data_IF_036842867394
#
_entry.id   IF_036842867394
#
_cell.length_a   1.000
_cell.length_b   1.000
_cell.length_c   1.000
_cell.angle_alpha   90.00
_cell.angle_beta   90.00
_cell.angle_gamma   90.00
#
_symmetry.space_group_name_H-M   'P 1'
#
loop_
_entity.id
_entity.type
_entity.pdbx_description
1 polymer ?
#
# COMPACT_ATOMS: atom_id res chain seq x y z
N UNK A 1 4.23 -10.84 18.11
CA UNK A 1 3.73 -11.72 17.43
C UNK A 1 2.81 -11.48 16.52
N UNK A 2 3.39 -10.68 15.65
CA UNK A 2 2.71 -9.98 14.47
C UNK A 2 2.37 -10.66 13.16
N UNK A 3 1.19 -10.84 12.88
CA UNK A 3 0.73 -11.90 11.97
C UNK A 3 0.83 -11.53 10.37
N UNK A 4 1.70 -12.29 9.66
CA UNK A 4 1.63 -12.37 8.39
C UNK A 4 0.21 -12.57 7.85
N UNK A 5 -0.67 -11.50 7.26
CA UNK A 5 -1.96 -11.69 6.98
C UNK A 5 -1.22 -11.84 4.80
N UNK A 6 -1.26 -12.88 4.69
CA UNK A 6 -0.85 -13.10 3.01
C UNK A 6 -2.66 -13.58 2.70
N UNK A 7 -2.75 -13.06 2.33
CA UNK A 7 -4.22 -13.16 0.84
C UNK A 7 -3.85 -13.92 -0.65
N UNK A 8 -3.52 -15.26 -0.76
CA UNK A 8 -2.88 -15.68 -1.68
C UNK A 8 -4.49 -15.67 -2.60
N UNK A 9 -4.73 -14.68 -3.35
CA UNK A 9 -5.71 -14.98 -4.72
C UNK A 9 -5.18 -15.22 -5.60
N UNK A 10 -5.08 -16.72 -6.24
CA UNK A 10 -5.32 -17.30 -7.55
C UNK A 10 -6.67 -17.68 -8.03
N UNK A 11 -6.67 -16.80 -9.06
CA UNK A 11 -6.93 -17.95 -10.83
C UNK A 11 -7.15 -17.33 -12.35
N UNK A 12 -6.75 -18.31 -13.16
CA UNK A 12 -7.36 -18.54 -14.20
C UNK A 12 -6.96 -18.06 -15.47
N UNK A 13 -6.34 -18.63 -16.64
CA UNK A 13 -5.98 -17.56 -17.98
C UNK A 13 -6.72 -17.48 -18.83
N UNK A 14 -7.81 -16.75 -18.39
CA UNK A 14 -8.42 -16.63 -19.89
C UNK A 14 -9.37 -14.84 -20.09
N UNK A 15 -8.72 -14.07 -19.69
CA UNK A 15 -8.38 -12.66 -20.04
C UNK A 15 -7.96 -11.78 -20.68
N UNK A 16 -7.83 -11.83 -22.30
CA UNK A 16 -7.13 -11.54 -23.25
C UNK A 16 -6.37 -10.05 -23.01
N UNK A 17 -5.28 -9.58 -23.64
CA UNK A 17 -4.34 -8.34 -23.22
C UNK A 17 -4.73 -6.63 -22.85
N UNK A 18 -5.14 -7.02 -21.59
CA UNK A 18 -5.36 -5.43 -21.32
C UNK A 18 -4.60 -4.44 -21.98
N UNK A 19 -5.53 -3.21 -22.73
CA UNK A 19 -4.34 -2.23 -23.30
C UNK A 19 -4.09 -0.94 -21.90
N UNK A 20 -2.94 -0.19 -22.69
CA UNK A 20 -2.38 0.68 -21.97
C UNK A 20 -3.33 1.62 -21.25
N UNK A 21 -4.90 2.11 -22.09
CA UNK A 21 -5.67 2.84 -21.28
C UNK A 21 -6.65 2.18 -20.46
N UNK A 22 -6.58 0.98 -20.19
CA UNK A 22 -7.08 0.00 -19.28
C UNK A 22 -6.28 -0.05 -17.71
N UNK A 23 -5.31 0.10 -17.97
CA UNK A 23 -4.13 0.18 -16.81
C UNK A 23 -5.11 1.79 -15.82
N UNK A 24 -4.57 2.38 -16.95
CA UNK A 24 -4.46 4.33 -16.29
C UNK A 24 -6.15 4.29 -15.78
N UNK A 25 -7.31 3.63 -16.21
CA UNK A 25 -8.56 3.48 -15.58
C UNK A 25 -8.84 2.77 -14.42
N UNK A 26 -8.10 1.52 -14.54
CA UNK A 26 -7.98 0.31 -13.33
C UNK A 26 -7.27 1.26 -12.24
N UNK A 27 -5.91 1.72 -12.71
CA UNK A 27 -5.15 2.49 -10.93
C UNK A 27 -6.06 3.63 -10.70
N UNK A 28 -6.28 4.24 -11.47
CA UNK A 28 -7.01 5.48 -11.20
C UNK A 28 -8.49 5.11 -9.90
N UNK A 29 -9.27 3.72 -10.49
CA UNK A 29 -10.45 2.92 -10.01
C UNK A 29 -10.03 2.80 -8.67
N UNK A 30 -8.86 2.04 -8.52
CA UNK A 30 -7.80 2.18 -7.35
C UNK A 30 -7.94 2.72 -6.43
N UNK A 31 -6.95 3.85 -7.18
CA UNK A 31 -6.84 4.80 -5.75
C UNK A 31 -8.41 5.69 -5.32
N UNK A 32 -9.54 5.67 -6.08
CA UNK A 32 -10.65 6.00 -5.30
C UNK A 32 -10.93 4.98 -4.69
N UNK A 33 -11.50 3.77 -4.92
CA UNK A 33 -11.41 2.94 -3.54
C UNK A 33 -10.80 3.33 -2.11
N UNK A 34 -9.33 3.50 -2.92
CA UNK A 34 -8.40 3.59 -1.61
C UNK A 34 -8.69 4.95 -1.10
N UNK A 35 -8.93 5.90 -1.34
CA UNK A 35 -9.04 7.22 -1.03
C UNK A 35 -10.32 7.17 0.02
N UNK A 36 -11.94 6.34 -0.75
CA UNK A 36 -12.94 6.41 -0.26
C UNK A 36 -13.01 5.46 1.06
N UNK A 37 -12.06 4.41 1.25
CA UNK A 37 -12.15 3.85 2.55
C UNK A 37 -11.04 4.32 3.26
N UNK A 38 -10.47 5.41 3.00
CA UNK A 38 -9.61 5.76 4.20
C UNK A 38 -10.53 6.70 4.90
N UNK A 39 -11.00 7.63 3.81
CA UNK A 39 -11.91 8.62 4.41
C UNK A 39 -13.04 8.20 5.70
N UNK A 40 -13.88 7.12 4.99
CA UNK A 40 -14.91 6.31 5.53
C UNK A 40 -14.19 5.81 7.57
N UNK A 41 -12.95 5.12 7.07
CA UNK A 41 -12.48 4.87 8.23
C UNK A 41 -11.89 6.57 9.24
N UNK A 42 -11.27 6.99 9.09
CA UNK A 42 -11.00 8.54 9.16
C UNK A 42 -11.90 9.06 10.08
N UNK A 43 -13.66 8.80 9.41
CA UNK A 43 -14.56 9.79 9.94
C UNK A 43 -15.35 8.92 10.89
N UNK A 44 -15.19 7.66 11.07
CA UNK A 44 -15.71 6.16 12.02
C UNK A 44 -14.66 6.67 13.08
N UNK A 45 -13.41 6.64 13.36
CA UNK A 45 -13.10 6.21 13.98
C UNK A 45 -12.72 7.53 15.20
N UNK A 46 -12.17 7.45 16.31
CA UNK A 46 -11.57 8.40 17.39
C UNK A 46 -10.15 9.01 16.73
N UNK A 47 -9.92 10.38 16.83
CA UNK A 47 -8.63 10.33 16.46
C UNK A 47 -7.30 10.07 17.17
N UNK A 48 -7.68 9.91 18.25
CA UNK A 48 -6.54 8.88 19.24
C UNK A 48 -6.13 8.16 18.98
N UNK A 49 -7.23 6.74 18.61
CA UNK A 49 -7.03 5.66 18.01
C UNK A 49 -6.51 5.82 16.63
N UNK A 50 -6.42 6.41 16.17
CA UNK A 50 -5.32 7.01 14.56
C UNK A 50 -4.29 7.58 15.40
N UNK A 51 -3.97 7.93 16.28
CA UNK A 51 -2.41 8.52 16.30
C UNK A 51 -1.32 7.83 16.25
N UNK A 52 -1.16 6.63 15.78
CA UNK A 52 -0.26 5.68 16.16
C UNK A 52 0.71 6.16 14.73
N UNK A 53 1.77 5.97 14.71
CA UNK A 53 2.90 6.01 13.31
C UNK A 53 3.38 4.59 13.03
N UNK A 54 3.18 4.83 11.64
CA UNK A 54 3.82 3.64 11.10
C UNK A 54 4.08 3.67 9.60
N UNK A 55 4.76 2.73 9.03
CA UNK A 55 4.73 3.07 7.30
C UNK A 55 4.07 1.60 7.12
N UNK A 56 2.96 2.12 6.07
CA UNK A 56 2.73 1.13 5.08
C UNK A 56 3.00 1.08 3.90
N UNK A 57 3.36 0.03 2.97
CA UNK A 57 3.67 0.04 1.57
C UNK A 57 2.96 -0.81 0.82
N UNK A 58 2.47 -0.72 -0.41
CA UNK A 58 1.66 -1.01 -1.08
C UNK A 58 2.61 -1.89 -1.91
N UNK A 59 2.21 -3.28 -2.53
CA UNK A 59 3.46 -3.83 -3.37
C UNK A 59 2.63 -4.83 -4.74
N UNK A 60 2.78 -4.37 -5.64
CA UNK A 60 2.05 -5.02 -6.49
C UNK A 60 3.30 -6.20 -7.45
N UNK A 61 3.06 -7.04 -7.21
CA UNK A 61 3.31 -8.28 -7.83
C UNK A 61 2.45 -9.50 -9.13
N UNK A 62 3.40 -10.53 -9.34
CA UNK A 62 4.61 -10.61 -9.61
C UNK A 62 5.30 -9.17 -10.48
N UNK A 63 6.71 -8.71 -10.59
CA UNK A 63 7.54 -8.05 -11.16
C UNK A 63 7.73 -7.92 -12.79
N UNK A 64 6.86 -8.86 -13.50
CA UNK A 64 6.81 -9.28 -14.56
C UNK A 64 5.23 -9.41 -15.35
N UNK A 65 4.65 -8.67 -14.01
CA UNK A 65 2.86 -8.35 -14.45
C UNK A 65 3.10 -7.56 -15.81
N UNK A 66 1.75 -7.25 -16.79
CA UNK A 66 1.86 -6.26 -17.07
C UNK A 66 1.65 -4.69 -16.31
N UNK A 67 0.69 -4.87 -15.18
CA UNK A 67 0.47 -4.04 -14.26
C UNK A 67 1.97 -3.40 -13.56
N UNK A 68 2.84 -4.49 -13.02
CA UNK A 68 4.06 -4.01 -12.52
C UNK A 68 4.83 -3.26 -13.44
N UNK A 69 5.22 -3.47 -14.99
CA UNK A 69 6.11 -3.08 -16.01
C UNK A 69 4.63 -1.74 -16.29
N UNK A 70 3.52 -2.01 -15.96
CA UNK A 70 3.22 -0.23 -16.66
C UNK A 70 3.30 0.60 -15.24
N UNK A 71 3.09 0.56 -14.21
CA UNK A 71 3.59 1.32 -12.86
C UNK A 71 4.85 1.57 -13.02
N UNK A 72 6.11 0.76 -13.22
CA UNK A 72 7.71 1.08 -13.61
C UNK A 72 7.43 2.31 -14.61
N UNK A 73 7.19 1.91 -15.58
CA UNK A 73 7.29 2.43 -17.32
C UNK A 73 6.58 4.32 -16.67
N UNK A 74 5.51 4.27 -15.91
CA UNK A 74 5.28 5.77 -15.79
C UNK A 74 5.33 6.82 -14.15
N UNK A 75 6.31 5.70 -14.00
CA UNK A 75 7.31 6.18 -12.70
C UNK A 75 5.83 6.36 -11.43
N UNK A 76 4.91 5.67 -11.84
CA UNK A 76 4.22 5.56 -10.61
C UNK A 76 4.52 4.29 -9.64
N UNK A 77 5.40 3.66 -9.84
CA UNK A 77 6.15 2.71 -8.47
C UNK A 77 8.25 2.16 -8.57
N UNK A 78 8.21 1.45 -7.83
CA UNK A 78 9.78 1.68 -7.89
C UNK A 78 9.62 -0.20 -7.45
N UNK A 79 11.05 -0.85 -8.30
CA UNK A 79 10.98 -2.00 -7.85
C UNK A 79 11.20 -2.61 -6.32
N UNK A 80 10.88 -3.39 -5.60
CA UNK A 80 10.92 -3.60 -4.01
C UNK A 80 12.17 -4.28 -4.03
N UNK A 81 12.83 -3.92 -2.84
CA UNK A 81 14.16 -4.49 -2.74
C UNK A 81 14.72 -5.84 -3.19
N UNK A 82 13.91 -6.99 -3.13
CA UNK A 82 13.65 -8.68 -3.36
C UNK A 82 13.79 -8.30 -5.03
N UNK A 83 12.71 -7.55 -5.61
CA UNK A 83 13.07 -7.59 -7.35
C UNK A 83 11.43 -8.09 -7.33
N UNK A 84 11.26 -8.90 -6.56
CA UNK A 84 10.08 -9.55 -6.79
C UNK A 84 8.45 -9.45 -7.24
N UNK A 85 8.23 -6.96 -6.86
CA UNK A 85 7.35 -6.50 -6.97
C UNK A 85 7.82 -5.18 -7.51
N UNK A 86 6.72 -4.34 -7.44
CA UNK A 86 6.67 -3.55 -7.91
C UNK A 86 6.16 -2.21 -6.36
N UNK A 87 6.72 -1.68 -5.45
CA UNK A 87 6.38 -1.40 -4.55
C UNK A 87 5.84 0.66 -5.20
N UNK A 88 4.55 0.53 -5.07
CA UNK A 88 3.35 1.72 -5.21
C UNK A 88 3.90 2.80 -4.44
N UNK A 89 3.95 3.78 -5.01
CA UNK A 89 4.20 4.92 -4.15
C UNK A 89 2.47 5.92 -4.30
N UNK A 90 2.34 5.58 -2.74
CA UNK A 90 0.76 6.14 -2.68
C UNK A 90 0.90 7.54 -1.51
N UNK A 91 0.00 8.49 -1.78
CA UNK A 91 -0.02 8.68 -0.10
C UNK A 91 -1.61 9.14 -0.14
N UNK A 92 -1.81 9.07 1.16
CA UNK A 92 -3.00 9.74 1.97
C UNK A 92 -2.80 11.19 1.85
N UNK A 93 -3.50 11.86 1.57
CA UNK A 93 -3.49 13.87 1.64
C UNK A 93 -4.52 13.61 3.20
N UNK A 94 -3.91 14.74 3.91
CA UNK A 94 -4.72 15.32 4.97
C UNK A 94 -5.94 16.11 4.38
N UNK A 95 -5.85 16.84 3.15
CA UNK A 95 -7.12 17.66 2.64
C UNK A 95 -8.12 16.23 1.83
N UNK A 96 -8.08 15.20 1.89
CA UNK A 96 -8.45 14.27 1.29
C UNK A 96 -9.70 13.19 2.57
N UNK A 97 -8.98 14.06 3.73
CA UNK A 97 -9.54 13.09 5.11
C UNK A 97 -10.69 14.57 6.37
N UNK A 98 -11.10 15.05 5.31
CA UNK A 98 -11.88 15.79 6.06
C UNK A 98 -11.35 17.17 6.80
N UNK A 99 -12.43 18.19 7.01
CA UNK A 99 -11.49 19.53 8.20
C UNK A 99 -11.22 19.07 9.20
N UNK A 100 -10.14 19.46 9.95
CA UNK A 100 -10.10 18.94 10.95
C UNK A 100 -8.23 19.00 11.47
N UNK A 101 -8.26 19.93 12.76
CA UNK A 101 -7.27 19.88 13.57
C UNK A 101 -6.07 18.62 13.58
N UNK A 102 -6.38 17.73 12.43
CA UNK A 102 -6.07 16.44 13.14
C UNK A 102 -6.08 15.41 12.15
N UNK A 103 -6.40 16.14 10.73
CA UNK A 103 -6.25 15.82 9.43
C UNK A 103 -4.87 15.06 8.81
N UNK A 104 -3.77 15.71 9.24
CA UNK A 104 -2.36 15.81 9.05
C UNK A 104 -1.95 14.31 9.71
N UNK A 105 -2.23 14.20 10.86
CA UNK A 105 -2.40 13.07 12.17
C UNK A 105 -2.79 11.72 11.44
N UNK A 106 -4.38 12.29 10.90
CA UNK A 106 -4.88 11.06 10.22
C UNK A 106 -4.20 10.41 8.90
N UNK A 107 -3.58 11.46 7.86
CA UNK A 107 -3.07 11.05 6.84
C UNK A 107 -1.94 9.93 7.06
N UNK A 108 -1.10 10.28 8.19
CA UNK A 108 -0.17 9.06 8.81
C UNK A 108 -0.54 8.31 9.70
N UNK A 109 -1.85 8.10 9.62
CA UNK A 109 -1.91 6.81 10.66
C UNK A 109 -1.88 5.52 9.62
N UNK A 110 -0.93 4.42 10.13
CA UNK A 110 -1.11 3.62 9.73
C UNK A 110 -2.00 2.79 9.43
N UNK A 111 -3.63 2.59 10.29
CA UNK A 111 -4.39 1.89 9.56
C UNK A 111 -4.69 2.61 8.58
N UNK A 112 -5.08 3.97 8.23
CA UNK A 112 -5.30 4.56 7.79
C UNK A 112 -5.08 4.22 5.98
N UNK A 113 -4.03 4.17 6.12
CA UNK A 113 -2.89 4.09 4.97
C UNK A 113 -2.96 2.39 4.18
N UNK A 114 -3.15 1.48 5.70
CA UNK A 114 -3.15 0.24 5.44
C UNK A 114 -4.90 0.01 4.83
N UNK A 115 -5.65 0.64 5.31
CA UNK A 115 -6.96 0.36 4.79
C UNK A 115 -7.17 1.26 3.24
N UNK A 116 -6.87 2.44 3.05
CA UNK A 116 -6.33 2.45 1.35
C UNK A 116 -5.71 1.76 0.49
N UNK A 117 -4.41 0.89 0.94
CA UNK A 117 -3.61 -0.09 0.58
C UNK A 117 -4.58 -1.47 0.43
N UNK A 118 -5.10 -1.61 1.36
CA UNK A 118 -6.26 -2.65 1.15
C UNK A 118 -7.41 -2.87 0.28
N UNK A 119 -7.99 -1.62 -0.09
CA UNK A 119 -9.15 -1.62 -0.84
C UNK A 119 -8.59 -0.94 -2.49
N UNK A 120 -6.67 -0.82 -2.75
CA UNK A 120 -6.52 0.00 -3.87
C UNK A 120 -6.45 -1.92 -4.14
N UNK A 121 -6.08 -2.69 -3.65
CA UNK A 121 -5.09 -4.28 -3.57
C UNK A 121 -6.46 -5.21 -4.02
N UNK A 122 -7.47 -4.66 -3.71
CA UNK A 122 -8.85 -5.56 -3.68
C UNK A 122 -8.99 -4.99 -5.09
N UNK A 123 -9.04 -3.54 -5.88
CA UNK A 123 -9.46 -3.36 -7.56
C UNK A 123 -8.68 -4.20 -8.06
N UNK A 124 -7.31 -4.00 -7.80
CA UNK A 124 -6.12 -4.40 -8.91
C UNK A 124 -6.43 -6.22 -8.47
N UNK A 125 -7.09 -7.18 -7.93
CA UNK A 125 -7.27 -8.34 -7.60
C UNK A 125 -8.45 -8.51 -8.45
N UNK A 126 -9.58 -7.83 -8.36
CA UNK A 126 -10.10 -8.41 -8.80
C UNK A 126 -10.60 -7.91 -10.55
N UNK A 127 -9.61 -7.06 -11.02
CA UNK A 127 -9.74 -6.29 -12.29
C UNK A 127 -9.22 -6.77 -12.97
N UNK A 128 -7.77 -6.94 -12.70
CA UNK A 128 -6.45 -7.36 -13.09
C UNK A 128 -6.13 -8.63 -13.12
N UNK A 129 -5.89 -9.52 -12.40
CA UNK A 129 -6.05 -10.75 -11.56
C UNK A 129 -4.23 -10.65 -11.06
N UNK A 130 -4.18 -9.64 -10.61
CA UNK A 130 -2.91 -9.59 -10.06
C UNK A 130 -2.64 -9.81 -8.52
N UNK A 131 -1.58 -10.11 -8.36
CA UNK A 131 -1.06 -10.33 -6.68
C UNK A 131 -0.79 -8.89 -6.29
N UNK A 132 -1.61 -7.84 -5.67
CA UNK A 132 -1.32 -7.00 -5.06
C UNK A 132 -1.53 -7.16 -3.27
N UNK A 133 0.05 -6.81 -2.86
CA UNK A 133 -0.09 -7.17 -1.02
C UNK A 133 0.03 -5.95 -0.68
N UNK A 134 -0.22 -5.85 0.73
CA UNK A 134 -0.08 -4.42 1.76
C UNK A 134 1.22 -5.22 2.67
N UNK A 135 1.64 -4.49 2.96
CA UNK A 135 2.85 -4.70 3.49
C UNK A 135 2.64 -3.41 4.74
N UNK A 136 2.76 -4.14 5.89
CA UNK A 136 3.13 -2.77 7.10
C UNK A 136 4.54 -3.02 7.88
N UNK A 137 5.42 -2.07 7.30
CA UNK A 137 6.36 -2.18 7.91
C UNK A 137 6.63 -1.64 8.93
N UNK A 138 6.84 -2.52 10.49
CA UNK A 138 7.46 -1.94 11.32
C UNK A 138 8.25 -1.04 11.69
N UNK A 139 8.28 0.52 11.60
CA UNK A 139 8.99 1.13 12.46
C UNK A 139 10.25 0.40 13.31
N UNK A 140 11.61 0.76 12.96
CA UNK A 140 12.55 -0.62 13.80
C UNK A 140 12.87 0.43 14.93
N UNK A 141 12.59 0.40 15.89
CA UNK A 141 13.25 0.20 17.08
C UNK A 141 14.89 0.29 17.31
N UNK A 142 15.15 1.46 17.53
CA UNK A 142 16.60 1.23 17.95
C UNK A 142 17.49 0.51 17.36
N UNK A 143 18.38 1.34 15.65
CA UNK A 143 19.85 0.30 15.68
C UNK A 143 21.09 0.94 17.21
N UNK A 144 20.97 -0.18 18.51
CA UNK A 144 21.62 0.02 19.42
C UNK A 144 23.36 -0.47 18.22
N UNK A 145 24.06 0.85 19.28
CA UNK A 145 25.25 0.62 18.41
C UNK A 145 25.89 -0.71 18.60
N UNK A 146 27.17 -1.15 18.33
CA UNK A 146 27.67 -2.38 19.20
C UNK A 146 28.64 -2.16 19.78
N UNK A 147 28.57 -2.53 20.83
CA UNK A 147 29.31 -2.50 22.02
C UNK A 147 30.25 -3.01 21.98
N UNK A 148 31.80 -2.51 21.23
CA UNK A 148 32.89 -3.50 21.32
C UNK A 148 33.04 -3.64 22.73
N UNK A 149 33.51 -5.11 22.95
CA UNK A 149 33.74 -5.53 24.25
C UNK A 149 35.24 -5.66 23.80
N UNK A 150 35.45 -4.98 24.93
CA UNK A 150 37.45 -4.46 25.28
C UNK A 150 37.99 -5.96 25.72
N UNK A 151 38.60 -7.26 25.25
CA UNK A 151 38.72 -8.01 26.36
C UNK A 151 40.14 -7.77 26.63
N UNK A 152 40.10 -7.53 28.18
CA UNK A 152 41.56 -7.66 28.56
C UNK A 152 42.16 -9.39 29.12
#
# INVERSE_FOLDING_TARGET
MGGEISVVVQRQPESGPLFEQDWEGLVAAAEDAGRRAAHELADSRDPRELAAAGEVELRVGPSESPVAGWLLRTGRGRPDDSGSGILVDFAVRPDELGPGTSAEQKARSPLVRETYARAYCAVLAEEAGAVAETHVVEGGGDREPPVQATAG
#
